data_IF_265047494069
#
_entry.id   IF_265047494069
#
_cell.length_a   1.000
_cell.length_b   1.000
_cell.length_c   1.000
_cell.angle_alpha   90.00
_cell.angle_beta   90.00
_cell.angle_gamma   90.00
#
_symmetry.space_group_name_H-M   'P 1'
#
loop_
_entity.id
_entity.type
_entity.pdbx_description
1 polymer ?
#
# COMPACT_ATOMS: atom_id res chain seq x y z
N UNK A 1 24.76 -9.87 4.70
CA UNK A 1 23.82 -10.97 4.70
C UNK A 1 23.84 -11.40 2.97
N UNK A 2 23.66 -12.33 2.42
CA UNK A 2 23.38 -12.75 1.04
C UNK A 2 21.82 -12.24 0.44
N UNK A 3 22.37 -11.59 -0.44
CA UNK A 3 20.61 -10.74 -1.09
C UNK A 3 19.51 -11.39 -1.41
N UNK A 4 19.25 -13.32 -1.16
CA UNK A 4 18.86 -13.65 -0.95
C UNK A 4 17.51 -13.59 0.61
N UNK A 5 18.58 -13.22 1.04
CA UNK A 5 18.18 -13.34 3.04
C UNK A 5 17.65 -11.96 3.01
N UNK A 6 18.15 -10.65 2.22
CA UNK A 6 17.69 -9.24 2.53
C UNK A 6 16.65 -9.11 1.61
N UNK A 7 16.21 -10.10 0.51
CA UNK A 7 14.68 -10.18 -0.18
C UNK A 7 13.77 -10.78 0.69
N UNK A 8 14.24 -12.10 1.34
CA UNK A 8 13.29 -12.56 2.10
C UNK A 8 12.51 -11.54 3.63
N UNK A 9 13.99 -11.26 3.94
CA UNK A 9 13.24 -10.02 5.02
C UNK A 9 12.53 -8.96 4.68
N UNK A 10 12.54 -8.08 3.56
CA UNK A 10 11.22 -7.21 2.69
C UNK A 10 10.55 -7.75 2.23
N UNK A 11 10.52 -9.21 2.09
CA UNK A 11 8.63 -9.62 1.56
C UNK A 11 8.32 -10.20 3.04
N UNK A 12 8.88 -10.82 4.30
CA UNK A 12 8.35 -11.24 5.29
C UNK A 12 7.76 -9.49 6.19
N UNK A 13 8.70 -9.00 6.45
CA UNK A 13 8.60 -7.58 6.99
C UNK A 13 7.14 -6.43 6.10
N UNK A 14 7.05 -7.26 5.20
CA UNK A 14 5.50 -6.14 4.01
C UNK A 14 4.69 -7.33 3.79
N UNK A 15 4.63 -8.57 4.17
CA UNK A 15 3.47 -10.21 3.67
C UNK A 15 2.09 -9.83 4.15
N UNK A 16 2.19 -8.84 5.15
CA UNK A 16 1.10 -8.69 6.01
C UNK A 16 0.37 -7.07 5.16
N UNK A 17 1.11 -6.63 4.90
CA UNK A 17 0.28 -4.92 4.05
C UNK A 17 0.10 -5.67 2.66
N UNK A 18 1.23 -6.64 2.00
CA UNK A 18 0.80 -6.72 0.86
C UNK A 18 -0.71 -8.21 1.06
N UNK A 19 -1.12 -8.63 1.64
CA UNK A 19 -2.03 -9.70 1.72
C UNK A 19 -3.50 -8.27 1.96
N UNK A 20 -2.97 -7.45 3.37
CA UNK A 20 -4.44 -6.51 3.60
C UNK A 20 -4.83 -5.84 2.21
N UNK A 21 -3.63 -5.40 1.35
CA UNK A 21 -3.79 -4.50 0.16
C UNK A 21 -4.89 -5.25 -0.77
N UNK A 22 -4.65 -6.52 -0.92
CA UNK A 22 -5.59 -7.33 -1.58
C UNK A 22 -7.13 -7.29 -0.82
N UNK A 23 -7.22 -7.84 0.03
CA UNK A 23 -8.28 -7.54 0.78
C UNK A 23 -8.60 -6.28 0.62
N UNK A 24 -8.26 -5.43 0.80
CA UNK A 24 -8.98 -3.72 1.08
C UNK A 24 -8.99 -4.15 -0.59
N UNK A 25 -8.99 -3.93 -1.53
CA UNK A 25 -9.11 -3.95 -2.95
C UNK A 25 -10.49 -4.82 -3.39
N UNK A 26 -11.08 -5.98 -2.62
CA UNK A 26 -12.00 -6.97 -2.56
C UNK A 26 -12.64 -6.10 -1.96
N UNK A 27 -13.03 -5.60 -0.79
CA UNK A 27 -13.12 -4.84 0.23
C UNK A 27 -14.16 -3.96 -0.23
N UNK A 28 -13.45 -2.88 -1.04
CA UNK A 28 -14.16 -1.86 -1.56
C UNK A 28 -14.63 -2.32 -3.26
N UNK A 29 -14.59 -3.30 -3.97
CA UNK A 29 -15.41 -4.12 -4.75
C UNK A 29 -17.08 -5.10 -3.93
N UNK A 30 -16.59 -4.87 -2.61
CA UNK A 30 -17.96 -6.11 -1.83
C UNK A 30 -18.90 -4.64 -1.77
N UNK A 31 -20.12 -5.46 -1.67
CA UNK A 31 -22.09 -4.95 -1.57
C UNK A 31 -22.02 -4.47 -0.21
N UNK A 32 -20.90 -5.05 0.85
CA UNK A 32 -21.27 -4.77 2.02
C UNK A 32 -20.52 -3.28 2.51
N UNK A 33 -21.13 -2.44 3.20
CA UNK A 33 -21.06 -1.05 3.59
C UNK A 33 -20.73 -0.11 2.68
N UNK A 34 -21.72 -0.35 1.69
CA UNK A 34 -21.58 0.74 0.66
C UNK A 34 -21.67 2.29 1.09
N UNK A 35 -22.42 2.50 2.34
CA UNK A 35 -22.77 4.40 2.18
C UNK A 35 -21.85 4.18 2.77
N UNK A 36 -20.61 3.78 2.95
CA UNK A 36 -18.94 4.61 3.50
C UNK A 36 -18.28 4.75 1.71
N UNK A 37 -18.75 4.21 0.87
CA UNK A 37 -18.38 4.92 -0.53
C UNK A 37 -18.35 5.75 -1.05
N UNK A 38 -18.13 7.19 0.15
CA UNK A 38 -17.92 8.96 -0.08
C UNK A 38 -16.74 8.99 -0.10
N UNK A 39 -16.35 9.81 -1.46
CA UNK A 39 -14.85 10.41 -1.79
C UNK A 39 -14.47 11.24 -0.41
N UNK A 40 -13.49 11.09 -0.08
CA UNK A 40 -12.86 11.85 1.25
C UNK A 40 -12.86 13.39 0.70
N UNK A 41 -12.96 13.82 -0.59
CA UNK A 41 -12.78 15.20 -0.86
C UNK A 41 -14.09 16.00 -1.13
N UNK A 42 -15.18 14.75 -0.31
CA UNK A 42 -16.46 14.85 -0.15
C UNK A 42 -17.45 16.13 -1.57
N UNK A 43 -16.67 15.51 -2.81
CA UNK A 43 -16.74 16.01 -4.24
C UNK A 43 -16.38 17.05 -4.22
N UNK A 44 -15.66 17.96 -3.79
CA UNK A 44 -15.07 19.54 -3.83
C UNK A 44 -13.96 20.03 -4.66
N UNK A 45 -14.16 20.51 -5.68
CA UNK A 45 -13.60 20.98 -6.79
C UNK A 45 -12.59 21.90 -6.19
N UNK A 46 -10.96 22.36 -6.82
CA UNK A 46 -10.18 23.21 -6.45
C UNK A 46 -11.11 24.93 -7.46
N UNK A 47 -9.99 26.03 -7.49
CA UNK A 47 -9.92 27.00 -8.45
C UNK A 47 -9.92 26.32 -9.99
N UNK A 48 -8.72 25.49 -10.23
CA UNK A 48 -8.99 24.58 -11.52
C UNK A 48 -10.26 24.41 -11.65
N UNK A 49 -11.17 23.92 -11.21
CA UNK A 49 -12.05 23.54 -11.88
C UNK A 49 -11.97 21.74 -11.56
N UNK A 50 -10.92 21.06 -11.72
CA UNK A 50 -10.57 19.77 -11.20
C UNK A 50 -10.71 19.30 -9.79
N UNK A 51 -11.31 18.36 -9.19
CA UNK A 51 -11.56 17.68 -7.66
C UNK A 51 -10.16 17.35 -7.11
N UNK A 52 -10.26 17.46 -5.81
CA UNK A 52 -9.10 17.40 -4.83
C UNK A 52 -8.23 16.38 -5.30
N UNK A 53 -9.34 14.69 -4.95
CA UNK A 53 -8.44 13.62 -4.87
C UNK A 53 -9.39 12.55 -5.80
N UNK A 54 -10.43 12.78 -6.41
CA UNK A 54 -11.49 12.12 -6.74
C UNK A 54 -12.24 10.93 -6.60
N UNK A 55 -13.18 10.26 -7.52
CA UNK A 55 -14.29 9.75 -6.74
C UNK A 55 -13.44 8.01 -6.40
N UNK A 56 -12.49 7.64 -6.49
CA UNK A 56 -11.80 6.80 -6.28
C UNK A 56 -11.36 6.62 -5.08
N UNK A 57 -10.98 7.44 -4.14
CA UNK A 57 -10.44 8.00 -2.50
C UNK A 57 -11.77 7.95 -2.01
N UNK A 58 -12.38 6.82 -1.38
CA UNK A 58 -13.27 6.86 -0.47
C UNK A 58 -12.49 6.49 0.81
N UNK A 59 -13.45 6.92 1.81
CA UNK A 59 -13.51 6.54 2.92
C UNK A 59 -13.81 4.76 3.46
N UNK A 60 -14.35 4.54 2.50
CA UNK A 60 -14.41 2.95 2.87
C UNK A 60 -13.06 2.46 2.32
N UNK A 61 -11.99 2.62 1.41
CA UNK A 61 -11.26 2.31 1.20
C UNK A 61 -10.04 2.96 2.60
N UNK A 62 -10.17 3.79 2.76
CA UNK A 62 -9.11 4.54 3.91
C UNK A 62 -9.51 3.26 4.68
N UNK A 63 -10.77 3.51 5.48
CA UNK A 63 -10.57 2.75 6.58
C UNK A 63 -10.29 1.23 6.28
N UNK A 64 -10.36 0.82 5.21
CA UNK A 64 -10.15 -0.38 5.10
C UNK A 64 -8.75 -0.91 5.10
N UNK A 65 -7.61 -0.22 4.19
CA UNK A 65 -6.23 -0.10 5.06
C UNK A 65 -6.10 -0.67 5.98
N UNK A 66 -6.45 0.41 6.85
CA UNK A 66 -6.21 0.40 8.25
C UNK A 66 -6.45 -0.63 8.90
N UNK A 67 -7.57 -1.33 9.01
CA UNK A 67 -8.02 -2.75 9.47
C UNK A 67 -7.98 -3.33 9.24
N UNK A 68 -7.23 -3.92 7.84
CA UNK A 68 -6.41 -5.19 7.33
C UNK A 68 -5.41 -5.14 7.32
N UNK A 69 -4.54 -3.82 7.50
CA UNK A 69 -3.10 -4.07 7.67
C UNK A 69 -2.83 -4.43 9.71
N UNK A 70 -3.99 -3.39 10.33
CA UNK A 70 -4.02 -3.97 11.65
C UNK A 70 -4.44 -5.77 12.19
N UNK A 71 -5.48 -6.20 11.28
CA UNK A 71 -5.83 -7.92 11.49
C UNK A 71 -4.54 -8.44 10.70
N UNK A 72 -3.85 -7.90 9.56
CA UNK A 72 -3.33 -9.31 8.82
C UNK A 72 -1.63 -8.64 9.36
N UNK A 73 -1.30 -7.78 9.97
CA UNK A 73 0.19 -7.86 10.88
C UNK A 73 -0.11 -8.82 12.40
N UNK A 74 -1.09 -8.49 13.03
CA UNK A 74 -1.32 -9.19 14.19
C UNK A 74 -1.44 -11.26 13.66
N UNK A 75 -1.91 -11.29 12.68
CA UNK A 75 -2.13 -12.55 11.72
C UNK A 75 -0.24 -13.11 11.52
N UNK A 76 -0.01 -11.86 10.92
CA UNK A 76 1.53 -12.44 10.69
C UNK A 76 2.54 -12.80 11.89
N UNK A 77 2.28 -11.98 12.69
CA UNK A 77 3.19 -12.06 14.11
C UNK A 77 2.76 -13.23 15.00
N UNK A 78 1.37 -13.81 14.63
CA UNK A 78 1.40 -14.57 15.04
C UNK A 78 2.46 -15.92 14.36
N UNK A 79 1.88 -15.87 13.30
CA UNK A 79 3.01 -17.36 12.54
C UNK A 79 4.20 -17.29 12.46
N UNK A 80 4.53 -16.01 12.65
CA UNK A 80 6.24 -15.93 12.86
C UNK A 80 7.08 -16.22 14.18
N UNK A 81 5.78 -16.22 15.66
CA UNK A 81 6.52 -16.47 16.53
C UNK A 81 6.95 -17.85 17.04
N UNK A 82 8.37 -17.89 17.06
CA UNK A 82 8.73 -19.02 17.49
C UNK A 82 9.50 -19.90 16.28
N UNK A 83 9.36 -19.01 15.30
CA UNK A 83 9.99 -20.06 14.16
C UNK A 83 11.00 -19.28 13.42
N UNK A 84 11.87 -19.56 12.63
CA UNK A 84 13.36 -19.12 12.10
C UNK A 84 12.94 -17.85 11.56
N UNK A 85 11.51 -17.90 10.88
CA UNK A 85 10.88 -16.52 9.70
C UNK A 85 10.68 -15.05 10.67
N UNK A 86 10.82 -15.09 11.85
CA UNK A 86 10.65 -14.12 13.02
C UNK A 86 12.14 -13.03 13.05
N UNK A 87 13.30 -13.79 12.77
CA UNK A 87 14.37 -12.92 12.34
C UNK A 87 14.47 -12.28 10.96
N UNK A 88 13.39 -12.59 9.99
CA UNK A 88 13.46 -11.73 8.87
C UNK A 88 12.57 -10.61 9.16
N UNK A 89 11.92 -10.96 10.14
CA UNK A 89 10.76 -9.07 10.36
C UNK A 89 11.49 -8.17 10.60
N UNK A 90 11.91 -7.08 9.44
CA UNK A 90 12.88 -6.33 10.17
C UNK A 90 12.03 -5.27 11.11
N UNK A 91 10.40 -5.13 11.47
CA UNK A 91 9.81 -4.62 12.84
C UNK A 91 10.45 -5.08 14.19
N UNK A 92 10.95 -6.18 14.24
CA UNK A 92 11.23 -6.94 15.49
C UNK A 92 12.51 -6.55 15.93
N UNK A 93 13.34 -5.76 15.31
CA UNK A 93 15.10 -5.13 14.95
C UNK A 93 14.71 -3.90 16.35
N UNK A 94 13.35 -3.29 16.49
CA UNK A 94 13.54 -2.58 17.30
C UNK A 94 12.15 -2.77 18.19
N UNK A 95 11.05 -3.50 18.40
CA UNK A 95 10.42 -3.87 19.06
C UNK A 95 9.89 -5.40 19.41
N UNK A 96 9.31 -5.85 20.09
CA UNK A 96 9.13 -7.47 20.35
C UNK A 96 7.51 -7.84 19.51
N UNK A 97 7.87 -9.02 19.32
CA UNK A 97 6.45 -9.56 18.42
C UNK A 97 5.49 -9.84 19.13
N UNK A 98 4.82 -8.61 19.74
CA UNK A 98 3.63 -8.96 20.46
C UNK A 98 2.16 -8.38 19.57
N UNK A 99 1.31 -9.04 20.38
CA UNK A 99 -0.20 -8.62 19.53
C UNK A 99 -0.30 -6.97 19.21
N UNK A 100 -0.53 -6.51 20.72
CA UNK A 100 0.11 -4.80 20.59
C UNK A 100 0.46 -4.35 19.32
N UNK A 101 1.95 -4.90 19.76
CA UNK A 101 2.96 -3.96 19.01
C UNK A 101 2.48 -4.23 17.39
N UNK A 102 2.49 -5.27 16.72
CA UNK A 102 1.78 -5.51 15.69
C UNK A 102 0.54 -4.68 14.97
N UNK A 103 -0.27 -5.16 16.18
CA UNK A 103 -1.57 -4.47 15.44
C UNK A 103 -1.28 -2.66 15.08
N UNK A 104 -0.41 -1.45 16.24
CA UNK A 104 0.32 -1.03 15.86
C UNK A 104 0.85 -0.64 14.70
N UNK A 105 1.77 -1.37 14.32
CA UNK A 105 2.42 -1.74 13.22
C UNK A 105 1.85 -1.40 11.86
N UNK A 106 0.61 -2.40 12.12
CA UNK A 106 -0.66 -2.68 11.19
C UNK A 106 -1.43 -1.10 11.06
N UNK A 107 -2.01 -0.47 11.95
CA UNK A 107 -2.43 0.87 12.11
C UNK A 107 -1.59 1.77 11.59
N UNK A 108 0.05 2.12 11.66
CA UNK A 108 0.47 3.04 11.35
C UNK A 108 0.63 2.91 9.54
N UNK A 109 1.19 1.38 9.02
CA UNK A 109 1.56 0.84 7.78
C UNK A 109 -0.06 1.07 7.02
N UNK A 110 -1.32 0.97 7.43
CA UNK A 110 -2.61 1.25 6.91
C UNK A 110 -2.65 2.61 6.67
N UNK A 111 -2.47 3.45 7.56
CA UNK A 111 -2.26 4.80 7.85
C UNK A 111 -1.66 5.21 6.51
N UNK A 112 -0.37 5.25 6.72
CA UNK A 112 1.01 6.04 5.69
C UNK A 112 0.14 4.73 4.39
N UNK A 113 -0.39 4.19 4.10
CA UNK A 113 -0.23 3.67 3.14
C UNK A 113 -1.56 4.03 2.50
N UNK A 114 -2.76 4.23 3.34
CA UNK A 114 -3.79 5.46 2.40
C UNK A 114 -3.17 6.55 2.26
N UNK A 115 -2.41 7.63 3.38
CA UNK A 115 -1.68 8.97 3.24
C UNK A 115 -1.29 9.39 1.65
N UNK A 116 -0.56 7.87 1.08
CA UNK A 116 0.54 8.55 0.77
C UNK A 116 0.06 8.16 -0.87
N UNK A 117 -1.41 7.74 -0.91
CA UNK A 117 -2.00 7.29 -2.18
C UNK A 117 -2.42 8.76 -2.69
N UNK A 118 -2.57 9.61 -1.36
CA UNK A 118 -3.43 10.84 -1.53
C UNK A 118 -2.62 11.74 -3.03
N UNK A 119 -1.77 12.71 -2.06
CA UNK A 119 -0.62 13.43 -2.70
C UNK A 119 -0.74 12.89 -4.55
N UNK A 120 0.05 11.70 -4.89
CA UNK A 120 -0.72 11.35 -6.35
C UNK A 120 -1.85 11.62 -7.02
N UNK A 121 -2.82 11.08 -6.29
CA UNK A 121 -4.09 11.10 -7.01
C UNK A 121 -4.48 12.86 -6.61
N UNK A 122 -4.06 13.48 -6.14
CA UNK A 122 -3.90 15.17 -6.13
C UNK A 122 -3.29 15.64 -7.32
N UNK A 123 -2.11 15.11 -7.56
CA UNK A 123 -1.60 15.53 -8.64
C UNK A 123 -1.98 15.27 -10.00
N UNK A 124 -2.61 14.05 -10.03
CA UNK A 124 -2.89 13.38 -11.21
C UNK A 124 -4.02 14.45 -11.44
N UNK A 125 -4.99 14.68 -10.56
CA UNK A 125 -6.60 16.05 -10.84
C UNK A 125 -5.83 17.50 -11.32
N UNK A 126 -4.39 18.57 -10.92
CA UNK A 126 -3.95 18.88 -10.90
C UNK A 126 -3.09 19.31 -12.80
N UNK A 127 -3.19 18.03 -13.02
CA UNK A 127 -2.71 17.89 -14.23
C UNK A 127 -4.01 16.91 -15.32
N UNK A 128 -5.17 17.80 -14.43
CA UNK A 128 -6.40 17.12 -15.66
C UNK A 128 -6.92 15.69 -15.86
N UNK A 129 -6.03 15.05 -15.33
CA UNK A 129 -6.14 13.24 -15.70
C UNK A 129 -7.34 13.20 -15.17
N UNK A 130 -8.54 13.34 -15.88
CA UNK A 130 -9.36 11.97 -14.45
C UNK A 130 -9.71 10.47 -14.58
N UNK A 131 -10.13 10.30 -13.36
CA UNK A 131 -9.47 8.91 -13.12
C UNK A 131 -10.23 7.71 -14.14
N UNK A 132 -9.47 6.80 -14.37
CA UNK A 132 -9.70 5.79 -15.10
C UNK A 132 -9.55 6.49 -17.06
N UNK A 133 -9.41 7.19 -17.25
CA UNK A 133 -8.82 7.59 -18.81
C UNK A 133 -7.02 7.36 -18.77
N UNK A 134 -6.82 6.16 -19.17
CA UNK A 134 -5.87 5.61 -20.56
C UNK A 134 -4.64 6.88 -20.93
N UNK A 135 -3.77 7.01 -20.10
CA UNK A 135 -2.67 8.10 -20.90
C UNK A 135 -1.99 7.41 -22.04
N UNK A 136 -1.58 8.21 -23.27
CA UNK A 136 -0.85 7.40 -23.82
C UNK A 136 0.92 7.54 -23.99
N UNK A 137 1.64 7.02 -24.66
CA UNK A 137 2.70 7.17 -24.60
C UNK A 137 3.88 6.43 -23.56
N UNK A 138 5.28 7.31 -22.89
CA UNK A 138 5.97 7.09 -22.03
C UNK A 138 5.13 7.22 -21.14
N UNK A 139 4.36 8.54 -21.05
CA UNK A 139 4.20 9.24 -19.95
C UNK A 139 2.91 8.24 -18.91
N UNK A 140 2.35 7.10 -19.59
CA UNK A 140 1.60 6.16 -19.14
C UNK A 140 2.43 5.14 -18.12
N UNK A 141 3.67 4.68 -18.54
CA UNK A 141 4.37 4.07 -17.76
C UNK A 141 5.15 4.70 -16.53
N UNK A 142 5.33 6.31 -16.90
CA UNK A 142 5.98 7.21 -15.24
C UNK A 142 4.55 7.32 -14.62
N UNK A 143 2.86 7.43 -15.24
CA UNK A 143 2.40 7.37 -13.48
C UNK A 143 2.04 5.59 -13.34
N UNK A 144 2.02 4.74 -14.14
CA UNK A 144 1.75 3.42 -13.76
C UNK A 144 3.15 3.54 -12.89
N UNK A 145 4.40 3.69 -12.79
CA UNK A 145 5.40 3.12 -11.90
C UNK A 145 4.90 4.21 -10.30
N UNK A 146 4.88 5.47 -11.10
CA UNK A 146 4.20 6.46 -9.56
C UNK A 146 2.97 5.66 -8.65
N UNK A 147 2.22 5.38 -9.31
CA UNK A 147 0.77 4.51 -8.94
C UNK A 147 1.05 3.49 -7.77
N UNK A 148 2.50 2.68 -8.16
CA UNK A 148 2.41 1.10 -8.08
C UNK A 148 3.90 1.87 -6.55
N UNK A 149 4.59 2.87 -6.88
CA UNK A 149 5.29 3.32 -5.71
C UNK A 149 5.12 4.40 -4.70
N UNK A 150 4.12 5.28 -4.85
CA UNK A 150 3.22 5.65 -4.40
C UNK A 150 3.11 5.89 -2.31
N UNK A 151 2.39 4.43 -2.16
CA UNK A 151 1.95 3.95 -0.81
C UNK A 151 2.94 3.11 -0.30
N UNK A 152 3.57 2.50 -1.26
CA UNK A 152 5.24 2.02 -1.13
C UNK A 152 5.98 2.87 -0.07
N UNK A 153 6.42 4.13 -1.04
CA UNK A 153 7.21 4.84 -0.27
C UNK A 153 6.96 4.98 1.37
N UNK A 154 5.30 5.26 2.06
CA UNK A 154 4.86 5.78 3.11
C UNK A 154 5.18 4.12 4.12
N UNK A 155 4.77 3.36 3.37
CA UNK A 155 4.81 1.91 3.98
C UNK A 155 6.22 1.62 4.69
N UNK A 156 7.08 2.15 3.75
CA UNK A 156 8.73 2.04 4.20
C UNK A 156 9.41 2.69 4.60
N UNK A 157 8.70 4.10 4.41
CA UNK A 157 9.24 5.09 6.23
C UNK A 157 8.62 4.52 7.37
N UNK A 158 7.76 3.88 7.69
CA UNK A 158 7.31 3.03 8.78
C UNK A 158 8.27 2.26 9.20
N UNK A 159 9.07 1.22 8.25
CA UNK A 159 10.12 0.44 8.15
C UNK A 159 11.06 1.15 8.80
N UNK A 160 11.59 1.95 8.57
CA UNK A 160 12.61 2.62 8.49
C UNK A 160 12.74 3.46 10.06
N UNK A 161 11.37 3.53 10.84
CA UNK A 161 11.55 3.85 12.09
C UNK A 161 11.97 2.74 13.24
N UNK A 162 11.61 1.59 12.47
CA UNK A 162 11.96 0.14 13.67
C UNK A 162 13.06 -0.28 13.08
N UNK A 163 13.45 0.23 11.81
CA UNK A 163 14.81 -0.68 11.40
C UNK A 163 15.49 0.63 10.37
N UNK A 164 16.34 1.44 11.01
CA UNK A 164 17.42 2.73 10.61
C UNK A 164 18.11 1.91 8.89
N UNK A 165 17.80 2.63 8.24
CA UNK A 165 18.41 2.10 6.75
C UNK A 165 19.09 2.95 6.29
N UNK A 166 19.98 2.99 5.39
CA UNK A 166 20.70 3.76 4.18
C UNK A 166 19.91 4.36 3.36
N UNK A 167 19.81 5.57 2.79
CA UNK A 167 18.74 5.95 1.79
C UNK A 167 18.55 5.21 0.21
N UNK A 168 19.80 4.77 0.05
CA UNK A 168 20.11 3.81 -0.58
C UNK A 168 19.23 2.01 -0.86
N UNK A 169 19.63 1.69 0.15
CA UNK A 169 18.60 0.57 1.04
C UNK A 169 16.91 1.04 0.76
N UNK A 170 16.17 1.71 0.90
CA UNK A 170 15.23 2.89 0.99
C UNK A 170 14.41 2.71 -0.48
N UNK A 171 15.78 3.18 -1.14
CA UNK A 171 14.96 3.27 -2.63
C UNK A 171 14.84 1.61 -3.41
N UNK A 172 15.69 1.23 -2.95
CA UNK A 172 15.72 -0.49 -3.42
C UNK A 172 14.95 -1.04 -3.03
N UNK A 173 14.23 -0.74 -1.81
CA UNK A 173 13.14 -1.42 -1.02
C UNK A 173 11.83 -0.76 -1.78
N UNK A 174 11.78 0.68 -2.03
CA UNK A 174 10.55 0.79 -2.87
C UNK A 174 10.53 0.59 -4.15
N UNK A 175 11.55 0.55 -4.75
CA UNK A 175 12.02 -0.24 -6.27
C UNK A 175 10.95 -1.74 -6.19
N UNK A 176 11.81 -2.48 -5.41
CA UNK A 176 11.16 -3.95 -4.91
C UNK A 176 9.57 -4.02 -4.79
N UNK A 177 9.24 -3.11 -3.92
CA UNK A 177 7.72 -3.21 -3.41
C UNK A 177 7.33 -2.96 -4.79
N UNK A 178 6.63 -1.99 -5.51
CA UNK A 178 6.51 -0.98 -6.23
C UNK A 178 6.76 -2.19 -7.76
N UNK A 179 7.71 -2.96 -7.99
CA UNK A 179 7.69 -3.79 -8.67
C UNK A 179 6.33 -5.41 -8.41
N UNK A 180 6.74 -5.29 -7.05
CA UNK A 180 5.85 -6.59 -6.40
C UNK A 180 4.43 -5.95 -6.42
N UNK A 181 4.25 -5.36 -6.36
CA UNK A 181 3.05 -4.64 -6.68
C UNK A 181 2.39 -4.56 -7.84
N UNK A 182 2.77 -4.01 -9.13
CA UNK A 182 2.81 -4.38 -10.34
C UNK A 182 2.62 -6.17 -10.66
N UNK A 183 3.31 -6.84 -10.30
CA UNK A 183 3.17 -8.42 -10.60
C UNK A 183 1.73 -9.04 -9.88
N UNK A 184 1.36 -8.42 -8.32
CA UNK A 184 0.26 -8.90 -7.85
C UNK A 184 -0.94 -8.30 -8.79
N UNK A 185 -1.12 -7.11 -9.22
CA UNK A 185 -1.78 -6.41 -9.93
C UNK A 185 -2.25 -7.07 -11.29
N UNK A 186 -1.23 -7.49 -12.23
CA UNK A 186 -1.31 -8.50 -13.38
C UNK A 186 -1.76 -9.55 -12.86
N UNK A 187 -1.08 -10.51 -12.24
CA UNK A 187 -1.93 -11.74 -11.51
C UNK A 187 -3.31 -11.91 -11.08
N UNK A 188 -4.35 -10.32 -9.94
CA UNK A 188 -5.68 -10.32 -9.81
C UNK A 188 -6.42 -9.97 -10.85
N UNK A 189 -5.71 -9.43 -12.21
CA UNK A 189 -6.07 -8.89 -13.69
C UNK A 189 -6.27 -10.38 -14.27
N UNK A 190 -5.71 -11.04 -14.18
CA UNK A 190 -5.15 -12.61 -14.94
C UNK A 190 -6.32 -13.59 -14.03
N UNK A 191 -6.73 -13.66 -12.59
CA UNK A 191 -7.47 -14.18 -12.05
C UNK A 191 -9.22 -13.58 -12.23
N UNK A 192 -8.84 -12.59 -12.88
CA UNK A 192 -10.22 -11.68 -13.68
C UNK A 192 -10.95 -11.01 -12.13
N UNK A 193 -10.38 -10.74 -11.19
CA UNK A 193 -10.47 -10.56 -9.95
C UNK A 193 -10.56 -8.51 -10.15
N UNK A 194 -9.52 -8.02 -10.85
CA UNK A 194 -9.61 -6.73 -11.55
C UNK A 194 -9.61 -6.46 -13.17
N UNK A 195 -10.43 -5.39 -13.48
CA UNK A 195 -10.73 -4.96 -14.58
C UNK A 195 -9.44 -4.46 -15.42
N UNK A 196 -8.85 -3.92 -15.26
CA UNK A 196 -7.89 -3.63 -15.52
C UNK A 196 -6.52 -3.95 -15.23
N UNK A 197 -5.14 -3.98 -15.77
CA UNK A 197 -4.12 -4.83 -15.62
C UNK A 197 -2.88 -3.95 -14.48
N UNK A 198 -3.39 -2.30 -14.66
CA UNK A 198 -2.57 -1.29 -14.11
C UNK A 198 -3.65 -0.32 -13.38
#
# INVERSE_FOLDING_TARGET
MPVLKILAAMYVTLLGTIIAGILNSIWCKSKFMTYMQIPIDAGKCLKDGNRIFGDNKTWKGFLGYIIFNMICMVLLGFLCAGTDIEEYNMFYDGISNMPLNNCLIGLLLGLAYALFELPNSFIKRRLGIIPGKSLNGAKKWIFVFLDQADSIFGCVIIVCIYHPMSLWFYLVYVLVGAVTHIVINMLLYVLRLRKNMF
#
